data_IF_930983907703
#
_entry.id   IF_930983907703
#
_cell.length_a   1.000
_cell.length_b   1.000
_cell.length_c   1.000
_cell.angle_alpha   90.00
_cell.angle_beta   90.00
_cell.angle_gamma   90.00
#
_symmetry.space_group_name_H-M   'P 1'
#
loop_
_entity.id
_entity.type
_entity.pdbx_description
1 polymer ?
#
# COMPACT_ATOMS: atom_id res chain seq x y z
N UNK A 1 -34.04 12.62 -13.00
CA UNK A 1 -33.13 11.89 -13.02
C UNK A 1 -31.69 12.06 -13.20
N UNK A 2 -30.92 12.21 -12.38
CA UNK A 2 -30.08 13.77 -12.79
C UNK A 2 -28.64 13.39 -11.76
N UNK A 3 -28.09 13.01 -13.42
CA UNK A 3 -26.74 12.08 -13.42
C UNK A 3 -25.96 13.71 -12.98
N UNK A 4 -25.52 13.88 -12.32
CA UNK A 4 -24.20 14.88 -12.40
C UNK A 4 -22.89 14.04 -12.55
N UNK A 5 -22.63 14.71 -13.68
CA UNK A 5 -21.43 14.53 -14.63
C UNK A 5 -20.23 15.23 -13.32
N UNK A 6 -19.34 14.40 -12.89
CA UNK A 6 -18.24 14.62 -11.87
C UNK A 6 -16.89 15.38 -12.89
N UNK A 7 -16.77 16.74 -13.20
CA UNK A 7 -16.14 17.19 -13.75
C UNK A 7 -14.86 16.56 -13.56
N UNK A 8 -14.19 15.58 -14.55
CA UNK A 8 -12.46 15.45 -14.65
C UNK A 8 -11.20 16.68 -14.26
N UNK A 9 -10.97 16.91 -13.16
CA UNK A 9 -9.90 17.83 -12.92
C UNK A 9 -9.64 17.73 -11.79
N UNK A 10 -8.60 16.54 -11.42
CA UNK A 10 -7.94 16.06 -10.51
C UNK A 10 -6.59 16.88 -11.06
N UNK A 11 -6.33 17.95 -11.46
CA UNK A 11 -4.54 18.44 -11.02
C UNK A 11 -3.75 17.80 -10.15
N UNK A 12 -4.36 16.88 -9.90
CA UNK A 12 -2.94 16.09 -9.10
C UNK A 12 -1.64 16.19 -9.51
N UNK A 13 -1.08 17.33 -9.28
CA UNK A 13 0.36 17.16 -9.59
C UNK A 13 1.12 16.25 -8.84
N UNK A 14 1.76 15.03 -9.98
CA UNK A 14 2.10 13.88 -9.51
C UNK A 14 3.39 14.64 -8.55
N UNK A 15 4.17 14.60 -7.70
CA UNK A 15 5.27 14.37 -6.91
C UNK A 15 5.93 13.06 -7.61
N UNK A 16 7.08 13.27 -8.10
CA UNK A 16 6.92 11.81 -9.56
C UNK A 16 7.18 10.52 -8.86
N UNK A 17 7.12 9.85 -7.21
CA UNK A 17 6.82 8.92 -6.44
C UNK A 17 5.82 8.92 -6.00
N UNK A 18 4.66 9.92 -6.23
CA UNK A 18 3.20 9.28 -5.53
C UNK A 18 2.37 9.07 -6.49
N UNK A 19 1.34 8.07 -6.27
CA UNK A 19 0.07 7.69 -7.04
C UNK A 19 -1.13 7.21 -6.17
N UNK A 20 -2.23 7.69 -6.85
CA UNK A 20 -3.88 7.45 -5.76
C UNK A 20 -4.28 6.64 -6.44
N UNK A 21 -5.34 5.86 -5.72
CA UNK A 21 -5.91 4.84 -5.94
C UNK A 21 -7.40 4.88 -5.33
N UNK A 22 -8.08 4.35 -5.93
CA UNK A 22 -9.71 4.33 -5.12
C UNK A 22 -9.87 2.83 -4.34
N UNK A 23 -8.83 1.90 -4.44
CA UNK A 23 -8.95 0.47 -3.98
C UNK A 23 -7.58 -0.09 -3.32
N UNK A 24 -7.85 -0.63 -2.48
CA UNK A 24 -6.21 -1.28 -1.95
C UNK A 24 -5.95 -1.93 -3.27
N UNK A 25 -6.98 -2.98 -3.65
CA UNK A 25 -7.05 -4.15 -5.01
C UNK A 25 -5.75 -2.85 -5.87
N UNK A 26 -6.13 -2.22 -6.71
CA UNK A 26 -5.44 -1.66 -7.55
C UNK A 26 -4.18 -0.69 -7.29
N UNK A 27 -3.77 -0.25 -6.44
CA UNK A 27 -2.53 0.09 -5.53
C UNK A 27 -1.92 -1.08 -5.40
N UNK A 28 -2.47 -2.32 -4.79
CA UNK A 28 -1.58 -3.55 -5.37
C UNK A 28 -1.10 -4.50 -6.52
N UNK A 29 -2.19 -3.86 -7.69
CA UNK A 29 -1.84 -4.15 -8.97
C UNK A 29 -0.73 -3.13 -9.49
N UNK A 30 -0.51 -2.35 -8.83
CA UNK A 30 0.25 -1.26 -9.74
C UNK A 30 1.66 -1.22 -8.57
N UNK A 31 1.52 -2.09 -7.46
CA UNK A 31 2.88 -2.36 -7.04
C UNK A 31 3.45 -3.39 -7.62
N UNK A 32 2.50 -4.76 -8.13
CA UNK A 32 3.33 -5.73 -8.90
C UNK A 32 3.54 -5.05 -10.39
N UNK A 33 2.96 -3.78 -11.38
CA UNK A 33 4.03 -3.27 -12.09
C UNK A 33 4.91 -2.85 -11.99
N UNK A 34 5.39 -1.94 -10.99
CA UNK A 34 6.71 -1.52 -10.29
C UNK A 34 7.24 -2.57 -10.32
N UNK A 35 6.98 -3.73 -9.32
CA UNK A 35 8.37 -4.77 -9.52
C UNK A 35 8.49 -5.56 -10.92
N UNK A 36 7.47 -5.26 -11.68
CA UNK A 36 8.20 -6.03 -13.02
C UNK A 36 8.39 -4.73 -13.40
N UNK A 37 8.37 -3.53 -14.00
CA UNK A 37 9.39 -2.54 -14.44
C UNK A 37 10.34 -2.35 -14.09
N UNK A 38 10.73 -2.71 -13.01
CA UNK A 38 12.27 -1.91 -12.38
C UNK A 38 12.65 -3.37 -11.84
N UNK A 39 12.22 -4.66 -12.04
CA UNK A 39 12.45 -5.99 -11.97
C UNK A 39 13.44 -6.10 -10.31
N UNK A 40 12.16 -5.40 -9.90
CA UNK A 40 12.83 -5.15 -7.80
C UNK A 40 11.46 -5.93 -7.15
N UNK A 41 11.72 -6.83 -6.60
CA UNK A 41 11.03 -7.71 -5.38
C UNK A 41 10.96 -6.68 -4.40
N UNK A 42 9.40 -6.93 -3.37
CA UNK A 42 9.18 -5.98 -2.47
C UNK A 42 8.33 -7.13 -1.57
N UNK A 43 8.70 -6.75 -0.43
CA UNK A 43 8.06 -7.99 0.52
C UNK A 43 7.57 -6.88 1.48
N UNK A 44 6.44 -7.38 2.40
CA UNK A 44 5.82 -6.68 3.38
C UNK A 44 6.49 -6.69 4.58
N UNK A 45 7.00 -5.58 5.31
CA UNK A 45 7.67 -5.43 6.15
C UNK A 45 7.18 -4.74 7.39
N UNK A 46 5.61 -3.90 6.95
CA UNK A 46 4.76 -3.49 8.30
C UNK A 46 3.62 -3.54 7.57
N UNK A 47 2.63 -3.63 8.38
CA UNK A 47 1.28 -3.01 8.36
C UNK A 47 0.46 -2.84 9.75
N UNK A 48 0.07 -1.62 9.61
CA UNK A 48 -0.13 -1.42 10.78
C UNK A 48 -1.46 -0.21 10.79
N UNK A 49 -2.65 -0.77 11.41
CA UNK A 49 -3.89 -0.16 11.27
C UNK A 49 -3.88 0.99 12.68
N UNK A 50 -4.60 2.30 12.45
CA UNK A 50 -4.31 3.26 13.72
C UNK A 50 -5.23 3.15 14.77
N UNK A 51 -5.04 3.37 15.27
CA UNK A 51 -5.93 3.10 16.92
C UNK A 51 -7.21 4.47 16.44
N UNK A 52 -8.34 3.99 16.92
CA UNK A 52 -9.31 4.80 16.09
C UNK A 52 -9.35 6.07 17.78
N UNK A 53 -8.71 5.76 19.00
CA UNK A 53 -9.39 6.59 19.89
C UNK A 53 -8.02 8.02 19.49
N UNK A 54 -6.75 7.28 19.03
CA UNK A 54 -5.97 8.15 18.82
C UNK A 54 -5.43 8.81 16.87
N UNK A 55 -6.59 8.39 16.27
CA UNK A 55 -6.74 9.29 15.25
C UNK A 55 -6.82 10.96 15.24
N UNK A 56 -5.73 10.72 14.74
CA UNK A 56 -5.27 12.84 14.37
C UNK A 56 -6.20 12.98 12.75
N UNK A 57 -7.19 14.08 13.05
CA UNK A 57 -7.21 14.89 11.49
C UNK A 57 -6.01 15.62 10.84
N UNK A 58 -5.82 15.28 9.59
CA UNK A 58 -4.88 16.27 8.94
C UNK A 58 -5.49 16.68 8.25
N UNK A 59 -4.64 18.10 6.97
CA UNK A 59 -5.15 18.50 6.15
C UNK A 59 -4.47 18.86 4.93
N UNK A 60 -4.87 18.20 3.52
CA UNK A 60 -4.10 17.87 2.63
C UNK A 60 -3.88 19.80 1.86
N UNK A 61 -3.23 20.07 0.80
CA UNK A 61 -2.96 21.12 0.21
C UNK A 61 -3.90 22.14 -0.16
N UNK A 62 -5.60 20.89 -0.93
CA UNK A 62 -6.72 22.05 -0.47
C UNK A 62 -7.33 22.30 0.27
N UNK A 63 -6.87 22.04 1.55
CA UNK A 63 -7.34 22.41 2.63
C UNK A 63 -9.09 21.98 2.86
N UNK A 64 -8.81 20.05 2.72
CA UNK A 64 -9.68 18.69 2.86
C UNK A 64 -9.13 18.29 4.14
N UNK A 65 -9.70 18.01 5.34
CA UNK A 65 -9.44 17.18 6.24
C UNK A 65 -9.95 15.69 6.17
N UNK A 66 -8.88 14.86 6.82
CA UNK A 66 -8.65 13.55 5.99
C UNK A 66 -7.81 12.97 7.78
N UNK A 67 -8.61 11.49 7.54
CA UNK A 67 -7.58 10.65 8.19
C UNK A 67 -6.84 9.32 7.59
N UNK A 68 -5.71 8.96 8.63
CA UNK A 68 -4.51 8.22 8.01
C UNK A 68 -5.25 6.39 8.58
N UNK A 69 -6.11 5.96 8.23
CA UNK A 69 -6.52 4.27 8.30
C UNK A 69 -5.76 3.15 8.79
N UNK A 70 -5.17 3.07 7.94
CA UNK A 70 -3.98 2.18 7.55
C UNK A 70 -2.58 2.70 7.00
N UNK A 71 -1.40 1.97 7.38
CA UNK A 71 -0.23 2.34 6.47
C UNK A 71 0.60 0.56 6.37
N UNK A 72 0.78 0.48 5.10
CA UNK A 72 1.09 -0.34 4.70
C UNK A 72 2.93 -0.53 4.51
N UNK A 73 3.96 -1.12 4.61
CA UNK A 73 5.32 -0.38 4.25
C UNK A 73 6.01 -1.75 3.39
N UNK A 74 6.30 -2.05 2.47
CA UNK A 74 7.14 -3.08 1.91
C UNK A 74 8.16 -2.19 1.28
N UNK A 75 9.31 -3.12 1.52
CA UNK A 75 10.68 -3.22 1.47
C UNK A 75 11.28 -4.00 0.41
N UNK A 76 12.24 -3.55 -0.49
CA UNK A 76 13.03 -3.97 -1.24
C UNK A 76 13.57 -5.49 -0.88
N UNK A 77 13.31 -6.77 -1.07
CA UNK A 77 14.44 -8.06 -0.79
C UNK A 77 15.53 -8.05 -0.65
N UNK A 78 16.34 -6.86 -1.23
CA UNK A 78 17.87 -6.62 -0.66
C UNK A 78 17.93 -5.62 0.70
N UNK A 79 16.51 -5.46 1.23
CA UNK A 79 16.73 -4.86 2.23
C UNK A 79 17.53 -5.36 3.64
N UNK A 80 18.09 -4.61 4.50
CA UNK A 80 18.26 -5.13 5.93
C UNK A 80 17.58 -6.33 6.33
N UNK A 81 18.25 -7.42 6.79
CA UNK A 81 17.57 -8.25 7.62
C UNK A 81 17.31 -8.01 8.91
N UNK A 82 15.87 -7.51 9.04
CA UNK A 82 15.35 -7.36 10.50
C UNK A 82 15.66 -8.90 11.19
N UNK A 83 16.87 -9.33 12.00
CA UNK A 83 16.80 -10.35 12.72
C UNK A 83 15.81 -10.05 13.74
N UNK A 84 14.77 -11.15 13.24
CA UNK A 84 13.47 -11.22 14.04
C UNK A 84 14.44 -12.17 15.28
N UNK A 85 14.50 -11.87 16.70
CA UNK A 85 14.98 -12.94 17.66
C UNK A 85 14.00 -14.55 17.60
N UNK A 86 14.53 -15.31 16.40
CA UNK A 86 13.94 -16.70 16.54
C UNK A 86 14.64 -16.94 17.85
N UNK A 87 13.37 -17.70 18.18
CA UNK A 87 13.84 -18.25 19.57
C UNK A 87 14.75 -19.66 18.71
N UNK A 88 15.86 -20.28 19.31
CA UNK A 88 16.45 -21.61 18.85
C UNK A 88 15.61 -23.09 19.10
N UNK A 89 14.57 -23.13 18.44
CA UNK A 89 13.83 -24.11 18.20
C UNK A 89 13.50 -24.42 16.54
N UNK A 90 14.61 -25.94 16.95
CA UNK A 90 14.62 -27.27 15.75
C UNK A 90 14.83 -26.85 14.04
N UNK A 91 16.28 -26.72 13.64
CA UNK A 91 16.54 -26.55 12.03
C UNK A 91 17.38 -27.80 12.47
N UNK A 92 16.62 -28.84 11.70
CA UNK A 92 16.98 -29.78 10.99
C UNK A 92 18.02 -29.60 9.79
N UNK A 93 19.46 -30.39 10.15
CA UNK A 93 20.56 -30.16 8.95
C UNK A 93 19.45 -30.30 7.43
N UNK A 94 19.94 -28.80 6.98
CA UNK A 94 20.21 -29.07 5.25
C UNK A 94 19.82 -27.73 4.73
N UNK A 95 20.75 -26.44 5.30
CA UNK A 95 20.94 -25.13 4.96
C UNK A 95 22.06 -24.88 3.75
N UNK A 96 21.62 -25.20 2.44
CA UNK A 96 23.13 -24.70 1.47
C UNK A 96 23.10 -23.55 2.15
N UNK A 97 24.43 -22.94 2.55
CA UNK A 97 24.72 -21.54 3.04
C UNK A 97 24.41 -20.59 1.22
N UNK A 98 23.21 -20.00 1.01
CA UNK A 98 22.78 -19.10 -0.03
C UNK A 98 23.21 -17.94 0.81
N UNK A 99 24.16 -17.48 0.01
CA UNK A 99 25.09 -16.15 0.33
C UNK A 99 24.01 -15.39 0.64
N UNK A 100 23.99 -14.14 1.15
CA UNK A 100 22.82 -13.29 1.49
C UNK A 100 23.18 -12.20 0.38
N UNK A 101 22.38 -11.94 -0.29
CA UNK A 101 22.66 -10.88 -1.36
C UNK A 101 21.95 -9.77 -0.58
N UNK A 102 21.66 -9.59 0.56
CA UNK A 102 21.23 -8.22 0.97
C UNK A 102 22.41 -7.34 1.03
N UNK A 103 22.04 -6.13 0.83
CA UNK A 103 23.39 -4.84 0.15
C UNK A 103 22.72 -3.66 1.34
N UNK A 104 21.82 -3.88 2.23
CA UNK A 104 21.35 -2.50 2.70
C UNK A 104 20.51 -1.48 2.25
N UNK A 105 19.82 -2.40 1.72
CA UNK A 105 19.06 -1.48 0.50
C UNK A 105 17.48 -0.42 1.14
N UNK A 106 17.70 0.62 1.14
CA UNK A 106 16.74 1.33 2.07
C UNK A 106 15.21 1.65 1.04
N UNK A 107 15.10 1.21 -0.61
CA UNK A 107 14.18 1.35 -1.37
C UNK A 107 12.85 0.68 -0.36
N UNK A 108 11.55 1.32 -0.24
CA UNK A 108 10.47 1.07 0.45
C UNK A 108 9.64 1.55 -0.44
N UNK A 109 8.53 0.75 -0.07
CA UNK A 109 7.03 1.12 -1.36
C UNK A 109 6.17 1.75 0.34
N UNK A 110 5.51 2.26 0.20
CA UNK A 110 4.24 2.17 1.07
C UNK A 110 3.04 3.20 0.74
N UNK A 111 1.54 2.24 1.46
CA UNK A 111 0.61 2.46 1.10
C UNK A 111 -0.43 2.99 1.95
N UNK A 112 -0.85 4.69 2.10
CA UNK A 112 -1.86 5.05 3.62
C UNK A 112 -3.28 4.82 2.87
N UNK A 113 -3.99 4.06 3.47
CA UNK A 113 -5.28 4.18 3.65
C UNK A 113 -5.64 5.18 4.45
N UNK A 114 -6.74 6.16 3.42
CA UNK A 114 -6.57 7.55 4.07
C UNK A 114 -8.62 7.96 3.34
N UNK A 115 -8.71 8.32 4.36
CA UNK A 115 -10.46 8.87 4.57
C UNK A 115 -10.58 10.53 4.20
N UNK A 116 -11.21 10.86 3.56
CA UNK A 116 -11.26 12.73 2.95
C UNK A 116 -12.95 12.59 3.37
N UNK A 117 -13.09 13.96 3.63
CA UNK A 117 -13.92 14.87 4.23
C UNK A 117 -14.12 15.78 3.21
N UNK A 118 -14.21 15.34 1.72
CA UNK A 118 -14.66 17.14 0.71
C UNK A 118 -15.69 17.93 0.87
N UNK A 119 -16.54 17.83 1.37
CA UNK A 119 -17.56 18.59 2.00
C UNK A 119 -17.17 19.76 2.96
N UNK A 120 -16.17 19.15 3.82
CA UNK A 120 -15.82 20.14 4.66
C UNK A 120 -14.73 20.97 4.36
N UNK A 121 -14.18 21.29 2.90
CA UNK A 121 -13.20 21.64 2.18
C UNK A 121 -13.48 23.19 3.20
N UNK A 122 -12.38 24.12 3.43
CA UNK A 122 -12.01 25.43 3.84
C UNK A 122 -11.09 26.25 2.47
N UNK A 123 -12.18 27.54 2.09
CA UNK A 123 -10.95 28.38 1.43
C UNK A 123 -10.20 29.00 2.54
N UNK A 124 -8.99 29.40 1.37
CA UNK A 124 -7.66 30.07 2.28
C UNK A 124 -8.03 31.32 3.15
N UNK A 125 -8.91 31.99 2.47
CA UNK A 125 -8.93 33.33 2.64
C UNK A 125 -9.74 34.15 3.69
N UNK A 126 -10.19 33.20 4.68
CA UNK A 126 -11.34 33.47 5.94
C UNK A 126 -10.19 33.57 6.90
N UNK A 127 -11.30 34.83 7.73
CA UNK A 127 -10.62 35.88 8.57
C UNK A 127 -10.31 34.96 9.65
N UNK A 128 -11.27 33.57 10.27
CA UNK A 128 -11.21 32.32 11.04
C UNK A 128 -10.84 30.84 10.46
N UNK A 129 -10.23 30.93 9.75
CA UNK A 129 -9.90 29.57 8.72
C UNK A 129 -8.99 28.40 9.36
N UNK A 130 -8.65 29.19 10.61
CA UNK A 130 -7.42 28.29 11.64
C UNK A 130 -8.76 27.54 12.92
N UNK A 131 -9.36 28.24 13.17
CA UNK A 131 -10.34 28.30 13.96
C UNK A 131 -11.64 27.28 13.39
N UNK A 132 -12.18 27.34 12.34
CA UNK A 132 -13.13 26.84 11.26
C UNK A 132 -12.43 25.12 11.33
N UNK A 133 -11.13 25.45 10.92
CA UNK A 133 -10.33 23.79 10.56
C UNK A 133 -10.49 23.25 12.02
N UNK A 134 -9.85 23.96 13.43
CA UNK A 134 -10.18 23.16 14.47
C UNK A 134 -11.97 22.68 14.96
N UNK A 135 -12.25 23.66 14.95
CA UNK A 135 -14.27 23.56 14.66
C UNK A 135 -14.48 22.07 14.14
N UNK A 136 -14.33 22.28 12.43
CA UNK A 136 -14.42 20.49 12.00
C UNK A 136 -14.01 19.66 12.38
N UNK A 137 -12.51 19.64 12.98
CA UNK A 137 -11.65 18.68 13.56
C UNK A 137 -12.24 17.85 14.37
N UNK A 138 -12.50 18.86 15.50
CA UNK A 138 -13.17 18.17 16.67
C UNK A 138 -15.46 17.71 15.95
N UNK A 139 -15.17 18.21 15.25
CA UNK A 139 -16.91 17.99 14.70
C UNK A 139 -16.53 16.15 14.19
N UNK A 140 -15.74 16.22 13.00
CA UNK A 140 -15.03 14.73 12.44
C UNK A 140 -14.90 13.43 13.61
N UNK A 141 -13.96 14.08 14.33
CA UNK A 141 -13.44 13.34 15.48
C UNK A 141 -14.73 12.46 16.18
N UNK A 142 -15.66 13.62 16.31
CA UNK A 142 -16.73 12.72 17.24
C UNK A 142 -17.86 12.71 16.80
N UNK A 143 -18.57 12.51 15.80
CA UNK A 143 -19.32 12.13 14.81
C UNK A 143 -18.92 11.43 13.89
N UNK A 144 -17.37 10.82 13.71
CA UNK A 144 -17.00 10.04 12.51
C UNK A 144 -17.63 8.27 12.54
N UNK A 145 -18.25 7.86 13.87
CA UNK A 145 -18.76 6.25 14.09
C UNK A 145 -20.15 6.47 13.87
N UNK A 146 -20.69 8.23 14.23
CA UNK A 146 -22.17 8.05 14.62
C UNK A 146 -22.97 8.76 13.67
N UNK A 147 -22.33 9.59 12.66
CA UNK A 147 -22.83 10.22 11.56
C UNK A 147 -23.01 9.95 10.63
N UNK A 148 -24.08 8.56 9.93
CA UNK A 148 -24.09 8.70 8.84
C UNK A 148 -23.88 9.10 7.54
N UNK A 149 -24.10 10.13 7.65
CA UNK A 149 -24.50 11.50 6.52
C UNK A 149 -23.05 12.22 6.05
N UNK A 150 -21.73 12.23 6.84
CA UNK A 150 -20.30 11.97 6.61
C UNK A 150 -20.13 11.69 4.97
N UNK A 151 -20.52 12.18 4.51
CA UNK A 151 -19.45 12.17 3.14
C UNK A 151 -18.26 11.45 3.09
N UNK A 152 -17.70 10.02 2.80
CA UNK A 152 -16.40 9.90 3.34
C UNK A 152 -16.53 9.48 1.77
N UNK A 153 -14.53 9.88 1.37
CA UNK A 153 -14.08 9.40 0.28
C UNK A 153 -12.58 8.40 0.67
N UNK A 154 -12.61 7.27 0.82
CA UNK A 154 -11.55 6.24 0.66
C UNK A 154 -10.71 6.28 -0.49
N UNK A 155 -9.79 7.14 -0.22
CA UNK A 155 -8.49 6.55 -1.32
C UNK A 155 -7.07 6.06 -0.66
N UNK A 156 -6.29 5.20 -1.69
CA UNK A 156 -5.26 4.50 -1.22
C UNK A 156 -4.21 5.34 -1.92
N UNK A 157 -2.86 6.25 -1.07
CA UNK A 157 -1.46 6.84 -1.11
C UNK A 157 -0.69 6.12 -1.31
N UNK A 158 -0.07 6.08 -2.84
CA UNK A 158 1.00 5.02 -2.13
C UNK A 158 2.29 5.81 -3.18
N UNK A 159 3.13 5.89 -2.59
CA UNK A 159 4.64 6.46 -2.91
C UNK A 159 5.43 5.33 -2.86
N UNK A 160 6.43 5.37 -4.29
CA UNK A 160 7.49 4.55 -4.64
C UNK A 160 8.97 5.30 -4.02
N UNK A 161 9.70 4.12 -4.41
CA UNK A 161 10.96 4.67 -4.13
C UNK A 161 11.37 5.38 -5.40
N UNK A 162 12.46 6.26 -4.99
CA UNK A 162 13.13 6.90 -6.27
C UNK A 162 14.44 5.82 -6.37
N UNK A 163 15.23 6.00 -8.11
CA UNK A 163 16.63 5.10 -8.31
C UNK A 163 17.72 5.13 -7.38
N UNK A 164 17.81 6.29 -6.49
CA UNK A 164 18.45 6.26 -5.46
C UNK A 164 18.48 5.51 -4.28
N UNK A 165 17.21 5.47 -4.09
CA UNK A 165 16.70 4.70 -2.93
C UNK A 165 17.26 3.59 -2.81
N UNK A 166 17.48 2.90 -4.11
CA UNK A 166 18.31 1.55 -4.30
C UNK A 166 19.24 1.20 -4.11
N UNK A 167 20.23 1.72 -2.93
CA UNK A 167 21.20 1.61 -2.87
C UNK A 167 22.06 0.17 -2.37
N UNK A 168 22.80 0.00 -3.29
CA UNK A 168 23.86 -1.43 -3.38
C UNK A 168 23.19 -1.94 -4.41
N UNK A 169 22.80 -2.24 -5.16
CA UNK A 169 21.67 -2.67 -5.93
C UNK A 169 21.67 -2.21 -7.38
N UNK A 170 21.67 -2.75 -8.37
CA UNK A 170 21.04 -2.50 -9.58
C UNK A 170 19.66 -2.29 -9.82
N UNK A 171 18.94 -1.66 -10.67
CA UNK A 171 17.63 -1.53 -10.64
C UNK A 171 17.87 -2.60 -12.45
N UNK A 172 16.49 -3.34 -12.41
CA UNK A 172 16.32 -3.56 -14.26
C UNK A 172 17.29 -4.53 -14.75
N UNK A 173 18.13 -4.97 -13.57
CA UNK A 173 18.75 -6.43 -14.38
C UNK A 173 18.50 -7.57 -13.66
N UNK A 174 17.69 -8.52 -14.26
CA UNK A 174 17.57 -10.20 -14.12
C UNK A 174 18.73 -10.70 -13.21
N UNK A 175 18.72 -10.36 -11.73
CA UNK A 175 19.59 -11.55 -11.37
C UNK A 175 19.80 -13.19 -11.15
N UNK A 176 20.80 -13.81 -12.09
CA UNK A 176 20.48 -15.17 -12.04
C UNK A 176 20.05 -15.79 -10.33
N UNK A 177 18.86 -16.36 -10.42
CA UNK A 177 18.31 -17.38 -9.47
C UNK A 177 17.07 -16.72 -8.72
N UNK A 178 17.00 -15.05 -8.85
CA UNK A 178 15.37 -14.98 -8.24
C UNK A 178 14.48 -15.33 -9.50
N UNK A 179 14.14 -16.81 -8.72
CA UNK A 179 12.54 -17.30 -9.20
C UNK A 179 11.89 -17.27 -8.09
N UNK A 180 11.47 -15.62 -7.31
CA UNK A 180 10.88 -15.11 -6.44
C UNK A 180 9.82 -14.61 -6.52
N UNK A 181 9.73 -14.32 -7.83
CA UNK A 181 8.39 -13.13 -8.41
C UNK A 181 7.22 -14.47 -8.78
N UNK A 182 7.03 -15.50 -7.65
CA UNK A 182 5.60 -16.21 -8.11
C UNK A 182 4.86 -14.69 -7.68
N UNK A 183 3.99 -14.22 -9.15
CA UNK A 183 3.38 -12.95 -8.86
C UNK A 183 2.51 -12.98 -7.12
N UNK A 184 2.23 -12.13 -6.52
CA UNK A 184 1.62 -12.11 -5.35
C UNK A 184 0.29 -12.23 -5.27
N UNK A 185 -0.44 -11.84 -6.53
CA UNK A 185 -1.75 -11.82 -6.87
C UNK A 185 -1.65 -12.85 -7.24
N UNK A 186 -1.24 -14.15 -7.42
CA UNK A 186 -1.31 -15.22 -7.88
C UNK A 186 -1.21 -16.05 -6.45
N UNK A 187 -0.36 -15.50 -5.71
CA UNK A 187 0.23 -16.39 -4.47
C UNK A 187 -1.23 -16.19 -3.84
N UNK A 188 -1.84 -15.03 -3.82
CA UNK A 188 -3.05 -14.60 -2.95
C UNK A 188 -4.06 -15.53 -3.33
N UNK A 189 -4.44 -16.10 -5.09
CA UNK A 189 -5.58 -16.37 -5.63
C UNK A 189 -5.14 -17.60 -4.65
N UNK A 190 -3.89 -18.24 -5.32
CA UNK A 190 -3.52 -19.60 -4.77
C UNK A 190 -4.07 -20.21 -3.18
N UNK A 191 -4.46 -19.21 -2.47
CA UNK A 191 -4.37 -19.25 -0.74
C UNK A 191 -6.04 -19.39 -0.76
N UNK A 192 -6.90 -18.36 -1.34
CA UNK A 192 -7.73 -18.33 -1.79
C UNK A 192 -8.55 -19.55 -2.17
N UNK A 193 -7.81 -19.97 -3.24
CA UNK A 193 -8.07 -21.35 -4.00
C UNK A 193 -8.38 -22.68 -2.49
N UNK A 194 -7.64 -22.64 -2.15
CA UNK A 194 -6.76 -23.64 -0.96
C UNK A 194 -7.94 -23.01 0.12
N UNK A 195 -7.59 -22.14 0.44
CA UNK A 195 -8.87 -22.18 1.77
C UNK A 195 -10.92 -21.92 0.98
N UNK A 196 -10.60 -22.33 -0.40
CA UNK A 196 -12.17 -22.77 -0.80
C UNK A 196 -12.26 -24.73 -0.67
N UNK A 197 -11.20 -25.30 -0.25
CA UNK A 197 -11.05 -26.55 0.04
C UNK A 197 -10.27 -27.41 -1.21
N UNK A 198 -9.98 -26.27 -2.11
CA UNK A 198 -8.97 -26.93 -3.17
C UNK A 198 -7.64 -27.47 -3.00
N UNK A 199 -7.26 -28.85 -2.90
CA UNK A 199 -5.82 -29.31 -2.25
C UNK A 199 -5.41 -30.01 -3.40
N UNK A 200 -5.51 -30.35 -4.49
CA UNK A 200 -5.27 -30.62 -5.59
C UNK A 200 -4.22 -30.26 -6.09
N UNK A 201 -2.74 -30.73 -6.53
CA UNK A 201 -1.71 -29.77 -7.00
C UNK A 201 -1.97 -29.97 -8.37
N UNK A 202 -2.45 -30.82 -9.28
CA UNK A 202 -3.03 -30.55 -10.61
C UNK A 202 -4.17 -29.73 -11.17
N UNK A 203 -5.14 -29.38 -9.75
CA UNK A 203 -5.81 -28.74 -10.14
C UNK A 203 -5.75 -27.45 -9.66
N UNK A 204 -5.09 -26.83 -9.03
CA UNK A 204 -4.24 -25.94 -8.35
C UNK A 204 -3.37 -25.29 -9.66
N UNK A 205 -2.95 -26.30 -10.22
CA UNK A 205 -1.33 -25.84 -11.74
C UNK A 205 -2.71 -25.19 -12.73
N UNK A 206 -3.56 -26.20 -12.91
CA UNK A 206 -4.34 -25.68 -13.90
C UNK A 206 -4.94 -24.26 -13.49
N UNK A 207 -5.67 -23.98 -12.40
CA UNK A 207 -6.33 -23.07 -11.80
C UNK A 207 -5.08 -21.76 -12.45
N UNK A 208 -3.81 -21.85 -12.12
CA UNK A 208 -2.99 -20.58 -11.86
C UNK A 208 -2.36 -20.78 -13.18
N UNK A 209 -2.70 -21.70 -14.16
CA UNK A 209 -2.22 -21.17 -15.40
C UNK A 209 -3.19 -20.78 -16.36
N UNK A 210 -4.76 -20.98 -15.79
CA UNK A 210 -5.48 -20.08 -16.44
C UNK A 210 -5.73 -18.65 -15.94
N UNK A 211 -5.38 -18.59 -14.66
CA UNK A 211 -5.55 -17.00 -14.10
C UNK A 211 -4.47 -16.38 -14.41
N UNK A 212 -3.44 -17.25 -15.38
CA UNK A 212 -1.70 -16.49 -15.81
C UNK A 212 -2.54 -15.59 -17.14
N UNK A 213 -3.48 -16.62 -17.78
CA UNK A 213 -3.26 -16.60 -19.06
C UNK A 213 -4.87 -15.65 -20.01
N UNK A 214 -5.19 -15.51 -18.73
CA UNK A 214 -7.00 -14.69 -18.49
C UNK A 214 -6.26 -13.01 -18.65
#
# INVERSE_FOLDING_TARGET
MDTVEYGSNTSLESEPCIKWFPSLELAEQELYRHEVDTMCSFTLFKKKKNDPDKRRIHWDKDNIPFFVMEFIRYQCTHGKVNRVRRTPALVTKQLRVKKSRKTDCEACITIREIIKFPQFQVAPQQRSFKNKKTLISKFIKKNLDTNKDLVKCTLFRMTFPGPADHYGHEIGKVQVGTVTNLNRLVLKYLKEIIAKGNSSVPELKQLVDKYVVE
#
